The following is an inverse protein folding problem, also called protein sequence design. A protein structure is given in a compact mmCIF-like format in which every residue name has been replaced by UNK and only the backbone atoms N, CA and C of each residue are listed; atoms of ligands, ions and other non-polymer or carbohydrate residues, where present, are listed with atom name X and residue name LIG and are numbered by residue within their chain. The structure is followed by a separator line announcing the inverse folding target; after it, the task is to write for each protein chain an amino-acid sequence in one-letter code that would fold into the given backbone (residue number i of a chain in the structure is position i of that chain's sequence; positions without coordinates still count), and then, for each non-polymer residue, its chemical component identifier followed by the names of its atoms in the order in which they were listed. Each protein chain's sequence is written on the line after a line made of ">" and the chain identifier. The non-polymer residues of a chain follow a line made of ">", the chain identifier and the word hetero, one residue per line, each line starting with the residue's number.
data_IF_131386068999
#
_entry.id   IF_131386068999
#
_cell.length_a   1.000
_cell.length_b   1.000
_cell.length_c   1.000
_cell.angle_alpha   90.00
_cell.angle_beta   90.00
_cell.angle_gamma   90.00
#
_symmetry.space_group_name_H-M   'P 1'
#
loop_
_entity.id
_entity.type
_entity.pdbx_description
1 polymer ?
#
# COMPACT_ATOMS: atom_id res chain seq x y z
N UNK A 1 -32.93 8.71 -8.21
CA UNK A 1 -31.42 8.53 -7.51
C UNK A 1 -30.64 8.77 -9.32
N UNK A 2 -29.25 9.14 -8.76
CA UNK A 2 -28.30 9.33 -9.83
C UNK A 2 -27.77 8.32 -9.56
N UNK A 3 -26.83 7.25 -10.29
CA UNK A 3 -26.07 6.19 -10.47
C UNK A 3 -24.97 6.27 -11.72
N UNK A 4 -23.68 6.12 -10.92
CA UNK A 4 -22.91 6.03 -12.40
C UNK A 4 -22.88 4.72 -13.00
N UNK A 5 -23.08 4.84 -14.30
CA UNK A 5 -23.46 3.64 -14.80
C UNK A 5 -22.11 2.57 -15.19
N UNK A 6 -21.90 1.78 -14.32
CA UNK A 6 -20.28 1.35 -14.28
C UNK A 6 -20.14 -0.08 -14.92
N UNK A 7 -19.01 -0.41 -15.63
CA UNK A 7 -18.62 -2.03 -16.13
C UNK A 7 -17.22 -2.21 -16.06
N UNK A 8 -17.52 -3.69 -15.23
CA UNK A 8 -16.45 -4.34 -14.44
C UNK A 8 -15.58 -5.55 -15.33
N UNK A 9 -14.52 -5.36 -15.40
CA UNK A 9 -13.42 -6.36 -16.23
C UNK A 9 -12.41 -6.79 -15.25
N UNK A 10 -12.64 -7.69 -14.84
CA UNK A 10 -11.74 -8.45 -13.71
C UNK A 10 -10.69 -9.68 -14.46
N UNK A 11 -9.32 -9.67 -14.75
CA UNK A 11 -8.69 -10.46 -14.89
C UNK A 11 -7.80 -10.96 -13.41
N UNK A 12 -8.79 -12.19 -13.45
CA UNK A 12 -8.99 -12.94 -12.29
C UNK A 12 -7.75 -13.76 -12.01
N UNK A 13 -6.91 -14.23 -12.91
CA UNK A 13 -5.52 -15.16 -12.90
C UNK A 13 -4.63 -13.67 -12.04
N UNK A 14 -4.52 -12.88 -12.30
CA UNK A 14 -3.60 -11.82 -12.26
C UNK A 14 -4.15 -11.08 -10.74
N UNK A 15 -5.11 -10.51 -10.53
CA UNK A 15 -6.27 -10.48 -9.62
C UNK A 15 -5.51 -11.18 -7.93
N UNK A 16 -6.65 -12.12 -8.15
CA UNK A 16 -5.85 -13.49 -7.49
C UNK A 16 -4.30 -13.40 -7.08
N UNK A 17 -3.61 -13.98 -7.83
CA UNK A 17 -2.26 -14.09 -8.11
C UNK A 17 -1.92 -12.89 -7.46
N UNK A 18 -1.79 -11.95 -7.36
CA UNK A 18 -0.93 -10.88 -6.57
C UNK A 18 -1.50 -10.63 -5.10
N UNK A 19 -2.66 -10.84 -4.99
CA UNK A 19 -3.02 -10.96 -3.36
C UNK A 19 -2.89 -12.13 -3.18
N UNK A 20 -2.46 -13.18 -3.38
CA UNK A 20 -2.25 -14.52 -3.15
C UNK A 20 -0.63 -14.51 -2.62
N UNK A 21 -0.37 -13.61 -3.21
CA UNK A 21 1.18 -13.54 -3.10
C UNK A 21 1.85 -12.15 -1.53
N UNK A 22 0.57 -11.52 -1.47
CA UNK A 22 0.68 -10.85 -0.15
C UNK A 22 0.22 -11.12 0.78
N UNK A 23 -1.29 -11.98 1.27
CA UNK A 23 -2.12 -12.69 1.73
C UNK A 23 -3.06 -13.67 0.86
N UNK A 24 -2.25 -14.96 1.45
CA UNK A 24 -3.40 -16.03 0.70
C UNK A 24 -4.82 -16.27 1.30
N UNK A 25 -4.92 -15.98 2.90
CA UNK A 25 -6.37 -16.10 3.36
C UNK A 25 -7.41 -14.77 2.57
N UNK A 26 -6.87 -13.90 2.10
CA UNK A 26 -7.93 -12.43 1.78
C UNK A 26 -7.88 -12.98 0.45
N UNK A 27 -6.94 -13.80 -0.27
CA UNK A 27 -7.15 -14.09 -1.68
C UNK A 27 -8.21 -14.91 -1.70
N UNK A 28 -8.22 -15.81 -1.37
CA UNK A 28 -9.20 -16.85 -0.80
C UNK A 28 -10.60 -16.51 -0.31
N UNK A 29 -10.26 -15.21 0.59
CA UNK A 29 -11.72 -14.52 0.47
C UNK A 29 -12.14 -13.83 -0.14
N UNK A 30 -11.57 -13.09 -1.18
CA UNK A 30 -11.75 -12.37 -1.89
C UNK A 30 -12.79 -13.07 -3.23
N UNK A 31 -12.01 -14.18 -3.58
CA UNK A 31 -12.95 -15.12 -4.53
C UNK A 31 -13.68 -15.76 -4.30
N UNK A 32 -14.08 -16.51 -3.11
CA UNK A 32 -15.06 -17.15 -2.12
C UNK A 32 -16.42 -16.41 -1.74
N UNK A 33 -16.31 -14.83 -1.86
CA UNK A 33 -17.37 -14.26 -1.35
C UNK A 33 -17.20 -13.14 -2.34
N UNK A 34 -17.02 -12.98 -3.68
CA UNK A 34 -17.14 -11.03 -4.35
C UNK A 34 -18.42 -10.59 -4.19
N UNK A 35 -19.17 -11.09 -3.79
CA UNK A 35 -20.35 -9.80 -3.37
C UNK A 35 -19.95 -9.01 -2.40
N UNK A 36 -19.42 -9.88 -1.12
CA UNK A 36 -18.91 -8.31 -0.01
C UNK A 36 -18.18 -7.23 -0.76
N UNK A 37 -17.48 -7.68 -1.37
CA UNK A 37 -16.35 -6.27 -1.79
C UNK A 37 -16.74 -5.60 -2.62
N UNK A 38 -17.71 -6.54 -3.89
CA UNK A 38 -18.43 -5.69 -4.97
C UNK A 38 -19.83 -4.69 -4.20
N UNK A 39 -20.10 -5.20 -3.21
CA UNK A 39 -21.13 -4.36 -2.50
C UNK A 39 -20.32 -2.96 -1.63
N UNK A 40 -19.25 -3.23 -0.69
CA UNK A 40 -18.01 -1.94 -0.56
C UNK A 40 -17.76 -0.60 -1.63
N UNK A 41 -17.17 -1.23 -3.05
CA UNK A 41 -16.69 -1.05 -4.14
C UNK A 41 -17.86 -0.15 -4.84
N UNK A 42 -19.31 -0.50 -4.58
CA UNK A 42 -20.27 0.36 -5.20
C UNK A 42 -20.78 1.71 -4.37
N UNK A 43 -19.99 1.73 -2.75
CA UNK A 43 -20.24 2.73 -2.57
C UNK A 43 -18.84 3.38 -1.75
N UNK A 44 -17.58 2.86 -2.35
CA UNK A 44 -16.69 3.57 -2.23
C UNK A 44 -16.65 5.05 -2.50
N UNK A 45 -15.87 5.87 -1.53
CA UNK A 45 -15.30 7.16 -1.79
C UNK A 45 -14.95 7.45 -3.00
N UNK A 46 -15.02 8.45 -3.42
CA UNK A 46 -14.62 9.16 -4.63
C UNK A 46 -15.73 8.55 -5.86
N UNK A 47 -16.67 8.54 -5.76
CA UNK A 47 -17.83 8.72 -6.94
C UNK A 47 -19.08 9.63 -6.04
N UNK A 48 -19.37 10.58 -7.61
CA UNK A 48 -20.64 11.19 -6.55
C UNK A 48 -21.97 10.70 -6.82
N UNK A 49 -22.01 9.31 -6.86
CA UNK A 49 -23.34 8.71 -6.82
C UNK A 49 -22.51 7.21 -6.67
N UNK A 50 -23.63 6.63 -5.84
CA UNK A 50 -23.65 5.11 -5.97
C UNK A 50 -23.25 4.13 -7.45
N UNK A 51 -22.43 3.38 -7.64
CA UNK A 51 -22.18 2.86 -8.55
C UNK A 51 -23.68 1.57 -9.23
N UNK A 52 -24.34 1.87 -10.38
CA UNK A 52 -24.88 0.64 -11.05
C UNK A 52 -23.96 -0.14 -11.60
N UNK A 53 -23.35 -1.22 -11.29
CA UNK A 53 -22.86 -2.04 -12.50
C UNK A 53 -23.74 -2.80 -13.31
N UNK A 54 -23.46 -2.18 -14.43
CA UNK A 54 -24.12 -2.92 -15.66
C UNK A 54 -23.78 -3.51 -16.69
N UNK A 55 -22.17 -4.11 -16.06
CA UNK A 55 -21.62 -5.37 -16.70
C UNK A 55 -20.41 -5.71 -15.30
N UNK A 56 -20.24 -7.40 -15.35
CA UNK A 56 -19.65 -7.49 -14.57
C UNK A 56 -18.86 -8.85 -14.92
N UNK A 57 -17.43 -8.59 -15.45
CA UNK A 57 -17.05 -9.69 -16.17
C UNK A 57 -15.79 -10.49 -15.56
N UNK A 58 -15.87 -11.85 -15.33
CA UNK A 58 -14.62 -12.06 -14.74
C UNK A 58 -13.73 -13.28 -15.86
N UNK A 59 -12.42 -12.91 -15.93
CA UNK A 59 -11.73 -13.28 -16.95
C UNK A 59 -10.89 -14.35 -16.11
N UNK A 60 -11.22 -16.37 -16.41
CA UNK A 60 -10.65 -16.99 -15.57
C UNK A 60 -9.59 -18.27 -16.24
N UNK A 61 -8.59 -18.49 -15.75
CA UNK A 61 -8.19 -19.76 -16.96
C UNK A 61 -8.82 -20.65 -15.60
N UNK A 62 -9.78 -21.80 -16.05
CA UNK A 62 -9.96 -22.65 -15.75
C UNK A 62 -8.89 -23.79 -15.01
N UNK A 63 -7.84 -23.92 -15.99
CA UNK A 63 -6.92 -24.65 -15.01
C UNK A 63 -5.56 -23.70 -14.77
N UNK A 64 -6.04 -22.92 -14.21
CA UNK A 64 -4.66 -21.93 -13.38
C UNK A 64 -5.03 -22.43 -11.92
N UNK A 65 -4.23 -22.24 -11.27
CA UNK A 65 -3.53 -22.60 -9.73
C UNK A 65 -2.73 -21.89 -9.25
N UNK A 66 -2.77 -21.52 -7.65
CA UNK A 66 -1.56 -21.30 -6.74
C UNK A 66 -1.36 -22.96 -5.96
N UNK A 67 -0.69 -22.50 -5.35
CA UNK A 67 0.01 -23.78 -4.09
C UNK A 67 -1.21 -23.48 -3.18
N UNK A 68 -2.50 -24.96 -2.59
CA UNK A 68 -2.89 -24.60 -1.50
C UNK A 68 -2.56 -23.73 -0.17
N UNK A 69 -3.10 -23.01 0.26
CA UNK A 69 -2.57 -22.58 1.92
C UNK A 69 -2.83 -23.26 2.72
N UNK A 70 -3.79 -24.07 2.65
CA UNK A 70 -3.92 -25.09 3.82
C UNK A 70 -2.98 -26.24 3.24
N UNK A 71 -1.66 -26.30 4.36
CA UNK A 71 -1.06 -27.56 4.77
C UNK A 71 -1.47 -28.89 5.20
N UNK A 72 -2.37 -28.66 5.82
CA UNK A 72 -3.02 -30.27 6.00
C UNK A 72 -4.31 -30.91 4.96
N UNK A 73 -4.08 -30.10 3.81
CA UNK A 73 -5.41 -30.38 2.68
C UNK A 73 -4.80 -31.88 1.86
N UNK A 74 -5.07 -32.12 1.36
CA UNK A 74 -5.12 -33.61 0.54
C UNK A 74 -4.73 -33.39 -0.83
N UNK A 75 -4.92 -32.09 -0.93
CA UNK A 75 -4.57 -31.60 -2.48
C UNK A 75 -3.63 -30.21 -2.68
N UNK A 76 -2.68 -30.66 -2.92
CA UNK A 76 -1.25 -29.46 -3.16
C UNK A 76 -1.44 -28.24 -3.68
N UNK A 77 -3.04 -28.05 -4.26
CA UNK A 77 -3.07 -27.00 -5.20
C UNK A 77 -4.53 -26.69 -5.28
N UNK A 78 -4.55 -25.16 -4.96
CA UNK A 78 -5.99 -24.61 -5.13
C UNK A 78 -6.51 -24.13 -6.39
N UNK A 79 -7.02 -24.95 -7.62
CA UNK A 79 -7.45 -24.57 -9.22
C UNK A 79 -8.69 -23.23 -8.85
N UNK A 80 -8.47 -22.14 -9.89
CA UNK A 80 -8.85 -21.20 -9.70
C UNK A 80 -10.51 -21.46 -10.41
N UNK A 81 -11.02 -22.18 -10.88
CA UNK A 81 -12.10 -23.21 -11.32
C UNK A 81 -12.58 -23.41 -9.81
N UNK A 82 -12.38 -23.34 -8.41
CA UNK A 82 -13.37 -23.69 -7.26
C UNK A 82 -14.17 -22.21 -7.34
N UNK A 83 -13.33 -21.35 -7.38
CA UNK A 83 -13.86 -19.76 -7.12
C UNK A 83 -15.42 -19.69 -8.27
N UNK A 84 -15.56 -20.16 -9.21
CA UNK A 84 -16.34 -19.78 -10.66
C UNK A 84 -17.50 -19.74 -9.78
N UNK A 85 -18.65 -20.86 -9.17
CA UNK A 85 -20.18 -21.06 -8.42
C UNK A 85 -19.83 -19.36 -7.60
N UNK A 86 -19.08 -18.73 -6.72
CA UNK A 86 -18.98 -17.79 -6.00
C UNK A 86 -19.18 -16.44 -7.03
N UNK A 87 -18.40 -15.84 -7.97
CA UNK A 87 -18.79 -14.98 -9.09
C UNK A 87 -19.78 -15.17 -9.69
N UNK A 88 -20.56 -16.63 -10.32
CA UNK A 88 -21.66 -16.75 -10.68
C UNK A 88 -22.72 -16.32 -9.69
N UNK A 89 -22.83 -16.31 -8.60
CA UNK A 89 -23.46 -15.73 -7.24
C UNK A 89 -23.51 -15.10 -7.35
N UNK A 90 -22.22 -13.83 -7.10
CA UNK A 90 -22.39 -12.52 -7.37
C UNK A 90 -22.81 -11.98 -8.83
N UNK A 91 -23.10 -12.48 -9.65
CA UNK A 91 -24.16 -11.50 -10.49
C UNK A 91 -22.65 -11.75 -11.64
N UNK A 92 -21.71 -11.82 -11.35
CA UNK A 92 -20.61 -11.76 -12.59
C UNK A 92 -20.75 -12.73 -14.22
N UNK A 93 -20.83 -12.47 -14.65
CA UNK A 93 -20.87 -13.14 -16.46
C UNK A 93 -18.85 -14.44 -16.25
N UNK A 94 -18.65 -15.22 -16.09
CA UNK A 94 -17.26 -15.73 -15.96
C UNK A 94 -16.89 -16.56 -17.20
N UNK A 95 -15.90 -15.86 -17.58
CA UNK A 95 -15.53 -16.47 -18.77
C UNK A 95 -14.08 -17.70 -19.15
N UNK A 96 -14.24 -18.25 -19.46
CA UNK A 96 -13.10 -19.25 -19.48
C UNK A 96 -11.96 -18.73 -20.57
N UNK A 97 -10.69 -18.33 -20.12
CA UNK A 97 -9.61 -17.81 -21.09
C UNK A 97 -8.76 -18.56 -20.84
N UNK A 98 -8.61 -20.06 -21.14
CA UNK A 98 -7.37 -20.93 -21.48
C UNK A 98 -6.33 -20.56 -21.90
N UNK A 99 -4.90 -20.90 -21.30
CA UNK A 99 -3.78 -20.77 -21.89
C UNK A 99 -3.41 -21.20 -22.79
N UNK A 100 -3.54 -20.70 -24.15
CA UNK A 100 -3.19 -21.59 -25.63
C UNK A 100 -1.60 -21.51 -25.82
N UNK A 101 -0.75 -22.43 -26.17
CA UNK A 101 0.73 -22.69 -25.59
C UNK A 101 1.77 -21.26 -26.48
N UNK A 102 2.28 -20.51 -25.79
CA UNK A 102 2.49 -19.47 -26.29
C UNK A 102 1.93 -18.17 -26.00
N UNK A 103 0.68 -18.25 -25.63
CA UNK A 103 -0.40 -16.79 -25.01
C UNK A 103 -0.37 -16.86 -24.03
N UNK A 104 0.21 -15.67 -23.66
CA UNK A 104 -0.09 -15.44 -21.88
C UNK A 104 -0.87 -14.36 -21.60
N UNK A 105 -1.37 -13.58 -23.13
CA UNK A 105 -2.15 -12.67 -22.53
C UNK A 105 -3.22 -12.65 -22.78
N UNK A 106 -3.89 -13.76 -23.20
CA UNK A 106 -5.69 -14.18 -23.70
C UNK A 106 -6.28 -13.72 -22.61
N UNK A 107 -6.47 -12.96 -21.44
CA UNK A 107 -7.73 -12.69 -21.10
C UNK A 107 -7.56 -11.18 -21.31
N UNK A 108 -6.36 -10.66 -21.27
CA UNK A 108 -5.88 -8.86 -21.91
C UNK A 108 -6.74 -8.50 -23.01
N UNK A 109 -6.49 -9.47 -23.97
CA UNK A 109 -6.48 -9.21 -25.69
C UNK A 109 -8.36 -9.34 -25.38
N UNK A 110 -9.10 -10.38 -24.48
CA UNK A 110 -10.63 -10.12 -24.17
C UNK A 110 -10.85 -9.47 -23.43
N UNK A 111 -10.34 -8.99 -22.22
CA UNK A 111 -11.47 -7.46 -21.77
C UNK A 111 -10.89 -6.34 -22.51
N UNK A 112 -9.90 -6.42 -23.07
CA UNK A 112 -10.03 -5.21 -24.57
C UNK A 112 -10.61 -4.96 -25.18
N UNK A 113 -11.32 -5.80 -25.79
CA UNK A 113 -12.14 -6.30 -26.90
C UNK A 113 -13.55 -6.15 -26.38
N UNK A 114 -13.97 -6.96 -24.82
CA UNK A 114 -14.80 -7.18 -24.54
C UNK A 114 -15.02 -5.05 -24.30
N UNK A 115 -14.06 -4.64 -23.89
CA UNK A 115 -14.70 -3.30 -22.88
C UNK A 115 -14.70 -2.29 -24.46
N UNK A 116 -14.07 -2.34 -25.43
CA UNK A 116 -14.25 -1.66 -26.66
C UNK A 116 -15.39 -1.83 -27.16
N UNK A 117 -16.06 -2.75 -27.44
CA UNK A 117 -17.31 -3.09 -27.78
C UNK A 117 -18.25 -2.71 -26.82
N UNK A 118 -18.61 -2.72 -25.30
CA UNK A 118 -18.96 -1.69 -24.33
C UNK A 118 -18.89 -0.62 -25.31
N UNK A 119 -17.99 0.27 -25.01
CA UNK A 119 -17.60 1.59 -25.32
C UNK A 119 -18.40 1.91 -26.55
N UNK A 120 -18.65 1.04 -27.54
CA UNK A 120 -19.26 1.43 -28.93
C UNK A 120 -20.81 1.09 -28.80
N UNK A 121 -21.41 0.15 -27.18
CA UNK A 121 -22.72 0.30 -27.53
C UNK A 121 -23.64 1.67 -27.44
N UNK A 122 -25.33 1.27 -27.31
CA UNK A 122 -26.26 2.64 -27.51
C UNK A 122 -25.94 2.95 -26.12
N UNK A 123 -26.06 1.55 -25.14
CA UNK A 123 -25.44 2.21 -23.56
C UNK A 123 -24.21 2.67 -23.38
N UNK A 124 -24.60 4.17 -22.89
CA UNK A 124 -23.75 5.14 -22.25
C UNK A 124 -23.33 4.91 -20.79
N UNK A 125 -22.21 3.59 -20.80
CA UNK A 125 -21.22 3.31 -19.36
C UNK A 125 -20.94 4.72 -19.03
N UNK A 126 -20.76 5.21 -17.62
CA UNK A 126 -19.95 6.52 -16.96
C UNK A 126 -18.73 6.33 -16.96
N UNK A 127 -18.42 4.96 -16.52
CA UNK A 127 -17.18 4.32 -15.72
C UNK A 127 -17.11 3.09 -16.51
N UNK A 128 -15.67 2.96 -16.08
CA UNK A 128 -14.97 1.38 -16.10
C UNK A 128 -13.99 1.37 -15.64
N UNK A 129 -14.12 0.04 -14.66
CA UNK A 129 -13.45 -0.53 -13.96
C UNK A 129 -12.64 -1.38 -14.16
N UNK A 130 -11.09 -1.72 -14.73
CA UNK A 130 -10.17 -2.79 -15.15
C UNK A 130 -9.52 -3.42 -14.10
N UNK A 131 -9.93 -4.27 -13.45
CA UNK A 131 -9.31 -5.11 -12.33
C UNK A 131 -8.18 -6.43 -13.06
N UNK A 132 -6.77 -5.50 -13.35
CA UNK A 132 -5.66 -6.03 -13.58
C UNK A 132 -4.20 -5.22 -12.97
N UNK A 133 -3.09 -5.80 -12.84
CA UNK A 133 -2.04 -5.17 -12.78
C UNK A 133 -1.06 -5.16 -13.76
N UNK A 134 -1.83 -5.27 -15.59
CA UNK A 134 -1.12 -5.01 -16.64
C UNK A 134 -0.57 -3.76 -16.86
N UNK A 135 0.44 -3.32 -17.23
CA UNK A 135 0.65 -1.84 -17.78
C UNK A 135 0.40 -1.69 -19.31
N UNK A 136 -0.34 -3.20 -20.05
CA UNK A 136 -0.53 -3.39 -21.38
C UNK A 136 -1.84 -2.40 -21.49
N UNK A 137 -2.57 -2.68 -20.44
CA UNK A 137 -3.89 -1.79 -20.04
C UNK A 137 -4.18 -0.23 -20.81
N UNK A 138 -2.82 0.27 -20.77
CA UNK A 138 -2.55 1.73 -20.87
C UNK A 138 -3.08 2.55 -22.59
N UNK A 139 -3.57 1.43 -23.68
CA UNK A 139 -4.53 1.96 -24.88
C UNK A 139 -5.16 2.10 -24.53
N UNK A 140 -6.16 0.78 -23.86
CA UNK A 140 -7.81 0.44 -23.36
C UNK A 140 -7.99 2.10 -22.69
N UNK A 141 -6.97 2.56 -21.67
CA UNK A 141 -7.16 3.73 -20.79
C UNK A 141 -7.51 4.91 -21.45
N UNK A 142 -6.46 5.38 -22.08
CA UNK A 142 -6.29 6.25 -23.42
C UNK A 142 -7.41 6.31 -24.00
N UNK A 143 -8.29 4.84 -25.00
CA UNK A 143 -9.09 5.33 -25.50
C UNK A 143 -10.66 5.31 -24.71
N UNK A 144 -11.09 4.98 -23.81
CA UNK A 144 -11.71 5.19 -22.95
C UNK A 144 -11.64 6.43 -22.18
N UNK A 145 -10.80 7.55 -22.24
CA UNK A 145 -10.95 8.80 -21.40
C UNK A 145 -11.02 9.55 -23.10
N UNK A 146 -9.98 9.31 -24.06
CA UNK A 146 -10.87 9.84 -25.09
C UNK A 146 -12.24 9.95 -25.40
N UNK A 147 -13.10 9.37 -24.95
CA UNK A 147 -14.58 8.98 -25.28
C UNK A 147 -15.28 9.33 -24.09
N UNK A 148 -14.69 10.46 -23.42
CA UNK A 148 -15.44 11.05 -22.01
C UNK A 148 -15.77 9.67 -21.17
N UNK A 149 -15.24 9.05 -20.69
CA UNK A 149 -15.18 7.78 -19.52
C UNK A 149 -14.56 8.11 -18.50
N UNK A 150 -14.90 8.00 -17.60
CA UNK A 150 -14.04 7.16 -16.33
C UNK A 150 -13.55 6.19 -16.12
N UNK A 151 -12.45 6.41 -15.30
CA UNK A 151 -11.51 5.07 -15.36
C UNK A 151 -11.28 4.58 -13.86
N UNK A 152 -11.17 3.76 -13.31
CA UNK A 152 -10.41 3.29 -12.08
C UNK A 152 -9.58 1.66 -12.92
N UNK A 153 -8.37 1.67 -12.12
CA UNK A 153 -7.52 0.44 -12.15
C UNK A 153 -7.92 0.13 -10.68
N UNK A 154 -7.83 -0.99 -10.41
CA UNK A 154 -7.63 -2.16 -9.53
C UNK A 154 -6.47 -2.75 -9.56
N UNK A 155 -5.64 -3.15 -8.92
CA UNK A 155 -4.65 -3.66 -8.95
C UNK A 155 -3.82 -4.35 -7.63
N UNK A 156 -3.48 -5.47 -7.57
CA UNK A 156 -2.91 -5.87 -6.52
C UNK A 156 -1.46 -6.04 -6.12
N UNK A 157 -0.51 -5.29 -7.19
CA UNK A 157 0.51 -4.84 -7.44
C UNK A 157 0.56 -3.35 -6.65
N UNK A 158 1.63 -2.57 -7.04
CA UNK A 158 1.92 -0.99 -6.92
C UNK A 158 1.46 -0.61 -8.60
N UNK A 159 0.75 -0.25 -8.57
CA UNK A 159 0.09 0.24 -10.05
C UNK A 159 0.94 1.08 -10.90
N UNK A 160 1.20 0.31 -12.08
CA UNK A 160 2.51 1.09 -12.77
C UNK A 160 2.27 3.19 -13.34
N UNK A 161 3.05 3.79 -12.44
CA UNK A 161 2.75 5.52 -12.72
C UNK A 161 1.85 5.36 -14.37
N UNK A 162 2.41 4.88 -15.36
CA UNK A 162 1.75 4.40 -16.62
C UNK A 162 -0.34 4.65 -16.27
N UNK A 163 -0.33 3.58 -15.85
CA UNK A 163 -1.69 3.14 -15.35
C UNK A 163 -2.44 4.47 -14.25
N UNK A 164 -1.34 5.19 -13.40
CA UNK A 164 -2.02 5.98 -12.23
C UNK A 164 -1.95 7.14 -13.28
N UNK A 165 -1.02 7.60 -14.01
CA UNK A 165 -1.28 9.21 -14.45
C UNK A 165 -2.38 9.01 -15.34
N UNK A 166 -3.22 7.86 -16.30
CA UNK A 166 -4.01 8.07 -17.31
C UNK A 166 -5.16 7.68 -16.67
N UNK A 167 -5.54 6.63 -15.59
CA UNK A 167 -6.45 6.50 -14.59
C UNK A 167 -7.33 7.73 -13.98
N UNK A 168 -8.34 7.73 -13.79
CA UNK A 168 -9.41 8.99 -12.77
C UNK A 168 -8.91 8.25 -11.54
N UNK A 169 -8.86 6.78 -11.23
CA UNK A 169 -8.63 6.92 -9.90
C UNK A 169 -7.96 5.27 -10.05
N UNK A 170 -7.02 4.79 -8.88
CA UNK A 170 -6.50 3.71 -8.64
C UNK A 170 -6.65 3.23 -7.46
N UNK A 171 -6.92 1.95 -7.19
CA UNK A 171 -7.12 0.97 -5.91
C UNK A 171 -6.23 -0.09 -6.36
N UNK A 172 -5.25 0.40 -5.62
CA UNK A 172 -3.73 -0.09 -5.15
C UNK A 172 -3.85 -1.69 -4.19
N UNK A 173 -2.91 -2.67 -4.18
CA UNK A 173 -3.42 -3.34 -3.19
C UNK A 173 -2.51 -3.33 -2.07
N UNK A 174 -2.82 -2.19 -1.33
CA UNK A 174 -3.62 -2.14 0.65
C UNK A 174 -4.92 -1.77 0.17
N UNK A 175 -5.36 -1.05 -0.61
CA UNK A 175 -7.05 -0.55 -0.83
C UNK A 175 -7.61 -1.65 -1.16
N UNK A 176 -7.31 -2.30 -2.00
CA UNK A 176 -8.18 -3.66 -2.32
C UNK A 176 -8.17 -4.80 -1.45
N UNK A 177 -6.77 -5.11 -0.71
CA UNK A 177 -6.90 -6.03 1.18
C UNK A 177 -7.70 -5.45 2.02
N UNK A 178 -8.05 -3.79 2.36
CA UNK A 178 -8.77 -3.45 3.08
C UNK A 178 -10.16 -3.51 2.58
N UNK A 179 -10.58 -3.07 1.54
CA UNK A 179 -11.58 -3.34 0.66
C UNK A 179 -11.90 -5.01 0.81
N UNK A 180 -11.41 -5.72 0.73
CA UNK A 180 -11.92 -7.31 0.75
C UNK A 180 -11.96 -7.66 2.04
N UNK A 181 -11.28 -7.18 2.86
CA UNK A 181 -11.06 -7.41 4.90
C UNK A 181 -12.27 -6.70 4.90
N UNK A 182 -12.78 -5.27 4.55
CA UNK A 182 -13.91 -4.80 5.04
C UNK A 182 -13.67 -3.58 5.79
N UNK A 183 -12.28 -3.62 6.03
CA UNK A 183 -11.64 -2.24 6.70
C UNK A 183 -12.17 -0.99 5.57
N UNK A 184 -11.43 0.16 6.36
CA UNK A 184 -12.25 1.78 6.18
C UNK A 184 -10.82 1.90 5.01
N UNK A 185 -11.12 2.10 4.11
CA UNK A 185 -10.35 2.42 2.53
C UNK A 185 -10.32 4.06 2.43
N UNK A 186 -8.76 4.38 3.18
CA UNK A 186 -8.69 5.65 2.81
C UNK A 186 -7.71 5.73 2.01
N UNK A 187 -8.03 6.73 0.75
CA UNK A 187 -7.77 6.87 -0.64
C UNK A 187 -6.88 8.01 -0.60
N UNK A 188 -6.22 9.06 0.17
CA UNK A 188 -5.15 10.36 0.77
C UNK A 188 -3.85 9.86 1.24
N UNK A 189 -4.00 8.43 1.98
CA UNK A 189 -2.79 8.07 2.13
C UNK A 189 -1.50 8.14 1.33
N UNK A 190 -1.15 8.25 -0.12
CA UNK A 190 -0.83 8.80 -0.61
C UNK A 190 0.57 10.03 -0.47
N UNK A 191 0.13 10.75 1.02
CA UNK A 191 1.67 11.34 1.20
C UNK A 191 2.09 11.15 2.69
N UNK A 192 1.98 10.08 3.59
CA UNK A 192 1.96 9.82 4.58
C UNK A 192 3.82 8.96 4.57
N UNK A 193 4.26 8.97 4.01
CA UNK A 193 5.71 8.47 3.60
C UNK A 193 6.89 9.12 4.80
N UNK A 194 6.68 10.54 5.16
CA UNK A 194 7.25 11.12 6.10
C UNK A 194 6.93 10.54 7.11
N UNK A 195 8.51 11.14 8.29
CA UNK A 195 7.93 10.63 9.92
C UNK A 195 7.04 11.77 10.86
N UNK A 196 5.99 10.95 10.77
CA UNK A 196 4.91 11.84 11.37
C UNK A 196 4.59 10.91 13.10
N UNK A 197 4.31 12.18 13.87
CA UNK A 197 4.35 11.49 15.62
C UNK A 197 2.80 11.37 15.97
N UNK A 198 2.78 10.53 16.50
CA UNK A 198 1.21 9.84 17.31
C UNK A 198 -0.38 10.29 16.34
N UNK A 199 -1.13 9.69 16.54
CA UNK A 199 -1.64 8.67 17.69
C UNK A 199 -2.97 8.17 17.00
N UNK A 200 -3.46 6.71 17.18
CA UNK A 200 -4.53 6.17 16.56
C UNK A 200 -5.45 5.03 17.76
N UNK A 201 -6.83 5.32 17.79
CA UNK A 201 -7.60 4.97 18.55
C UNK A 201 -8.86 4.74 17.93
N UNK A 202 -9.76 3.02 18.34
CA UNK A 202 -10.99 2.83 17.65
C UNK A 202 -11.84 3.03 19.37
N UNK A 203 -13.86 2.83 18.35
CA UNK A 203 -14.33 2.55 17.73
C UNK A 203 -15.80 2.67 18.06
N UNK A 204 -16.48 3.17 17.69
CA UNK A 204 -18.15 3.11 17.68
C UNK A 204 -19.19 3.84 16.43
N UNK A 205 -20.04 2.83 16.45
CA UNK A 205 -21.31 3.13 15.44
C UNK A 205 -22.50 4.30 15.48
N UNK A 206 -23.16 4.94 15.03
CA UNK A 206 -24.55 5.01 14.13
C UNK A 206 -25.24 5.73 13.55
N UNK A 207 -25.72 5.75 12.11
CA UNK A 207 -26.51 6.43 11.47
C UNK A 207 -26.88 8.43 11.51
N UNK A 208 -26.87 8.86 10.46
CA UNK A 208 -28.09 10.02 10.43
C UNK A 208 -27.66 11.45 9.48
N UNK A 209 -28.68 11.35 7.95
CA UNK A 209 -28.59 12.39 7.39
C UNK A 209 -28.59 13.73 8.06
N UNK A 210 -29.56 13.75 8.82
CA UNK A 210 -29.85 15.19 9.74
C UNK A 210 -28.66 15.79 10.09
N UNK A 211 -27.86 15.02 11.00
CA UNK A 211 -26.60 15.20 11.81
C UNK A 211 -25.67 15.90 11.27
N UNK A 212 -25.54 15.66 9.40
CA UNK A 212 -24.13 16.36 9.13
C UNK A 212 -24.13 17.80 8.71
N UNK A 213 -25.59 18.93 9.31
CA UNK A 213 -25.62 20.19 9.28
C UNK A 213 -25.32 21.07 10.27
N UNK A 214 -25.94 19.93 11.37
CA UNK A 214 -25.79 20.24 12.97
C UNK A 214 -24.30 19.95 12.55
N UNK A 215 -23.17 18.91 13.17
CA UNK A 215 -22.21 18.84 12.63
C UNK A 215 -21.32 20.12 12.13
N UNK A 216 -22.06 20.68 10.92
CA UNK A 216 -21.04 21.42 10.15
C UNK A 216 -21.09 22.92 11.19
N UNK A 217 -22.20 23.17 11.64
CA UNK A 217 -22.29 24.34 12.44
C UNK A 217 -21.53 24.66 13.41
N UNK A 218 -21.59 22.87 14.36
CA UNK A 218 -20.71 22.75 15.42
C UNK A 218 -19.07 22.87 15.00
N UNK A 219 -18.38 22.22 13.99
CA UNK A 219 -17.54 22.75 13.23
C UNK A 219 -17.29 23.86 12.49
N UNK A 220 -17.86 24.66 12.27
CA UNK A 220 -17.88 26.79 11.69
C UNK A 220 -17.60 27.44 12.92
N UNK A 221 -18.60 26.78 14.03
CA UNK A 221 -18.55 27.71 15.65
C UNK A 221 -17.27 27.68 16.43
N UNK A 222 -16.84 25.96 16.46
CA UNK A 222 -15.85 25.82 17.60
C UNK A 222 -14.59 26.47 16.47
N UNK A 223 -14.44 26.14 15.12
CA UNK A 223 -13.18 26.74 14.38
C UNK A 223 -13.32 28.14 14.51
N UNK A 224 -14.09 28.85 14.19
CA UNK A 224 -13.98 30.36 14.31
C UNK A 224 -13.98 31.41 15.97
N UNK A 225 -14.95 30.11 16.64
CA UNK A 225 -14.56 30.67 18.02
C UNK A 225 -12.67 30.44 18.45
N UNK A 226 -12.14 29.84 17.94
CA UNK A 226 -10.79 29.14 18.57
C UNK A 226 -10.08 30.36 18.00
N UNK A 227 -9.92 29.89 16.45
CA UNK A 227 -9.62 31.06 16.19
C UNK A 227 -9.67 32.84 16.30
N UNK A 228 -10.65 33.47 16.50
CA UNK A 228 -10.91 34.59 17.17
C UNK A 228 -10.32 34.61 18.62
N UNK A 229 -10.16 33.18 19.73
CA UNK A 229 -9.88 33.66 20.42
C UNK A 229 -8.21 33.28 21.33
N UNK A 230 -7.66 32.56 20.14
CA UNK A 230 -6.27 32.17 20.14
C UNK A 230 -5.46 33.47 20.52
N UNK A 231 -4.71 33.22 21.35
CA UNK A 231 -3.62 34.48 21.21
C UNK A 231 -2.21 33.82 20.48
N UNK A 232 -1.67 32.59 20.27
CA UNK A 232 -1.09 31.95 19.66
C UNK A 232 -1.37 30.90 18.32
N UNK A 233 -0.33 30.99 17.32
CA UNK A 233 -0.74 30.30 16.37
C UNK A 233 -1.35 28.51 16.61
N UNK A 234 -2.49 28.32 16.42
CA UNK A 234 -3.37 26.73 16.59
C UNK A 234 -2.69 25.85 15.72
N UNK A 235 -2.51 24.84 16.64
CA UNK A 235 -2.26 23.14 16.03
C UNK A 235 -3.60 22.59 15.45
N UNK A 236 -3.20 22.24 14.32
CA UNK A 236 -4.32 22.08 13.75
C UNK A 236 -4.49 20.45 13.98
N UNK A 237 -3.45 19.50 13.62
CA UNK A 237 -4.08 18.38 14.40
C UNK A 237 -4.57 18.03 16.00
N UNK A 238 -4.17 18.92 16.67
CA UNK A 238 -4.79 18.95 17.44
C UNK A 238 -6.36 19.94 17.78
N UNK A 239 -6.52 20.71 16.93
CA UNK A 239 -7.86 21.28 16.61
C UNK A 239 -9.08 20.37 15.83
N UNK A 240 -8.35 19.64 14.81
CA UNK A 240 -8.81 18.61 14.49
C UNK A 240 -9.20 17.39 15.09
N UNK A 241 -8.57 16.63 16.06
CA UNK A 241 -8.56 16.03 17.24
C UNK A 241 -9.73 16.07 18.32
N UNK A 242 -10.00 17.62 19.01
CA UNK A 242 -10.74 18.14 19.39
C UNK A 242 -11.95 18.32 18.44
N UNK A 243 -12.28 18.66 17.59
CA UNK A 243 -13.70 18.52 16.44
C UNK A 243 -13.91 16.83 16.34
N UNK A 244 -13.13 16.37 16.18
CA UNK A 244 -13.34 14.99 16.02
C UNK A 244 -14.24 14.41 17.24
N UNK A 245 -13.39 14.83 18.66
CA UNK A 245 -13.90 14.39 20.02
C UNK A 245 -15.35 14.88 20.17
N UNK A 246 -15.95 16.23 19.13
CA UNK A 246 -16.89 17.28 19.74
C UNK A 246 -18.80 16.54 18.98
N UNK A 247 -17.69 16.29 17.47
CA UNK A 247 -19.11 16.19 16.54
C UNK A 247 -18.96 14.87 15.84
N UNK A 248 -18.16 13.46 16.44
CA UNK A 248 -17.99 12.44 16.10
C UNK A 248 -17.91 12.09 14.39
N UNK A 249 -19.10 11.19 14.36
CA UNK A 249 -18.80 10.37 12.86
C UNK A 249 -19.22 11.40 11.69
N UNK A 250 -20.15 12.19 11.99
CA UNK A 250 -20.48 13.45 10.86
C UNK A 250 -19.11 14.24 9.98
N UNK A 251 -18.16 14.26 10.96
CA UNK A 251 -17.00 14.97 9.97
C UNK A 251 -16.32 13.96 9.32
N UNK A 252 -15.99 12.17 9.58
CA UNK A 252 -15.02 11.58 9.13
C UNK A 252 -16.16 10.91 7.40
N UNK A 253 -17.72 10.82 7.86
CA UNK A 253 -18.19 10.20 6.80
C UNK A 253 -18.46 10.90 5.75
N UNK A 254 -18.72 12.37 6.20
CA UNK A 254 -18.73 13.78 4.91
C UNK A 254 -17.26 13.95 4.30
N UNK A 255 -16.01 13.20 4.55
CA UNK A 255 -15.04 13.76 4.61
C UNK A 255 -14.29 15.31 4.39
N UNK A 256 -15.09 15.81 5.93
CA UNK A 256 -15.16 17.60 6.06
C UNK A 256 -15.95 18.00 5.39
N UNK A 257 -16.95 17.44 5.07
CA UNK A 257 -18.09 18.46 4.28
C UNK A 257 -17.78 18.79 3.34
N UNK A 258 -17.60 17.50 2.14
CA UNK A 258 -17.40 17.13 0.91
C UNK A 258 -15.71 18.22 0.83
N UNK A 259 -14.85 18.53 1.69
CA UNK A 259 -13.78 19.25 1.30
C UNK A 259 -12.65 18.92 1.29
N UNK A 260 -12.46 17.39 1.60
CA UNK A 260 -11.41 15.84 1.62
C UNK A 260 -10.44 16.36 2.45
N UNK A 261 -10.05 17.29 3.26
CA UNK A 261 -9.17 17.53 4.23
C UNK A 261 -9.73 18.26 5.24
N UNK A 262 -9.32 18.65 6.58
CA UNK A 262 -9.38 19.31 7.71
C UNK A 262 -8.96 20.73 6.97
N UNK A 263 -7.78 20.75 6.33
CA UNK A 263 -6.99 21.87 5.95
C UNK A 263 -8.11 22.42 4.70
N UNK A 264 -8.65 22.07 3.95
CA UNK A 264 -10.01 22.59 2.78
C UNK A 264 -10.85 22.95 3.78
N UNK A 265 -11.20 22.22 4.43
CA UNK A 265 -12.35 22.24 5.19
C UNK A 265 -12.40 24.26 6.07
N UNK A 266 -11.29 24.10 6.62
CA UNK A 266 -10.84 25.12 7.30
C UNK A 266 -10.76 26.68 6.60
N UNK A 267 -10.36 26.62 5.11
CA UNK A 267 -9.77 27.46 4.43
C UNK A 267 -11.25 28.13 3.49
N UNK A 268 -12.06 26.89 3.39
CA UNK A 268 -13.62 27.12 3.20
C UNK A 268 -14.21 28.16 3.48
N UNK A 269 -13.59 28.23 5.06
CA UNK A 269 -14.27 29.38 6.52
C UNK A 269 -13.78 30.31 6.00
N UNK A 270 -12.69 30.76 5.40
CA UNK A 270 -12.59 31.92 4.66
C UNK A 270 -12.53 33.10 5.24
N UNK A 271 -11.73 32.60 6.72
CA UNK A 271 -11.56 33.41 8.15
C UNK A 271 -10.66 34.89 7.50
N UNK A 272 -10.75 35.71 8.52
CA UNK A 272 -10.15 37.04 8.35
C UNK A 272 -8.11 36.93 8.45
N UNK A 273 -7.56 37.32 7.43
CA UNK A 273 -6.13 37.24 7.58
C UNK A 273 -5.57 35.72 7.77
N UNK A 274 -6.08 34.29 7.70
CA UNK A 274 -6.36 33.40 7.69
C UNK A 274 -5.08 32.96 7.05
N UNK A 275 -3.54 32.46 7.59
CA UNK A 275 -2.78 31.83 6.86
C UNK A 275 -2.61 30.38 7.68
N UNK A 276 -2.29 29.59 6.94
CA UNK A 276 -1.88 27.78 7.32
C UNK A 276 -0.37 27.22 6.60
N UNK A 277 0.08 26.21 7.63
CA UNK A 277 1.13 25.26 6.92
C UNK A 277 0.67 24.18 7.53
N UNK A 278 1.65 23.34 7.33
CA UNK A 278 1.30 21.74 7.53
C UNK A 278 0.67 21.09 8.74
N UNK A 279 1.01 22.06 9.97
CA UNK A 279 0.56 22.01 11.02
C UNK A 279 -0.05 23.03 11.78
N UNK A 280 0.09 24.46 11.07
CA UNK A 280 -0.68 25.26 12.00
C UNK A 280 -1.75 26.25 11.09
N UNK A 281 -2.24 26.75 12.43
CA UNK A 281 -3.01 27.76 11.33
C UNK A 281 -3.40 29.20 12.35
N UNK A 282 -3.27 30.15 11.85
CA UNK A 282 -3.30 31.85 12.40
C UNK A 282 -3.97 32.73 11.50
N UNK A 283 -4.06 34.17 12.57
CA UNK A 283 -3.92 35.31 11.70
C UNK A 283 -2.90 35.70 11.33
N UNK A 284 -2.59 36.18 10.22
CA UNK A 284 -1.58 36.95 9.73
C UNK A 284 -1.19 38.56 10.26
N UNK A 285 -2.36 39.15 11.23
CA UNK A 285 -2.13 40.50 10.89
C UNK A 285 -2.22 40.23 12.96
N UNK A 286 -2.35 38.94 13.39
CA UNK A 286 -2.16 38.91 15.00
C UNK A 286 -1.11 38.17 15.80
N UNK A 287 -0.76 37.78 14.75
CA UNK A 287 0.35 36.27 15.51
C UNK A 287 1.33 36.23 14.48
N UNK A 288 2.73 36.39 15.11
CA UNK A 288 4.15 35.94 14.04
C UNK A 288 4.50 34.65 14.96
N UNK A 289 4.84 33.87 13.75
CA UNK A 289 5.50 32.20 13.75
C UNK A 289 6.37 32.52 13.24
N UNK A 290 7.25 32.23 14.03
CA UNK A 290 9.20 31.94 13.62
C UNK A 290 9.23 31.12 12.32
N UNK A 291 9.97 31.58 11.55
CA UNK A 291 10.77 30.61 10.02
C UNK A 291 10.76 29.12 10.70
N UNK A 292 11.38 28.95 11.84
CA UNK A 292 11.83 27.71 12.64
C UNK A 292 10.75 26.58 12.84
N UNK A 293 9.40 27.36 12.99
CA UNK A 293 8.32 26.64 12.82
C UNK A 293 7.30 26.69 11.73
N UNK A 294 7.65 27.54 11.11
CA UNK A 294 6.77 27.08 9.64
C UNK A 294 7.58 25.95 8.54
N UNK A 295 9.09 25.95 9.03
CA UNK A 295 10.71 24.92 8.52
C UNK A 295 9.58 23.96 8.51
N UNK A 296 9.61 23.32 7.59
CA UNK A 296 9.40 21.73 6.70
C UNK A 296 10.91 20.97 7.75
N UNK A 297 10.35 19.70 8.42
CA UNK A 297 11.13 19.04 9.19
C UNK A 297 12.51 18.65 7.91
N UNK A 298 13.58 18.65 9.00
CA UNK A 298 14.77 18.71 8.30
C UNK A 298 15.09 17.49 7.45
N UNK A 299 14.95 17.50 5.99
CA UNK A 299 15.21 15.97 5.51
C UNK A 299 16.36 15.51 5.84
N UNK A 300 16.01 13.95 5.57
CA UNK A 300 17.44 13.46 6.16
C UNK A 300 18.08 13.28 4.73
N UNK A 301 18.92 13.69 4.40
CA UNK A 301 19.88 13.91 2.82
C UNK A 301 20.37 11.93 2.44
N UNK A 302 20.11 11.82 1.77
CA UNK A 302 20.33 11.37 0.77
C UNK A 302 20.91 10.99 -0.52
N UNK A 303 21.75 9.38 -1.02
CA UNK A 303 22.43 9.86 -1.71
C UNK A 303 22.07 9.61 -3.23
N UNK A 304 22.24 10.42 -3.70
CA UNK A 304 21.50 10.88 -5.27
C UNK A 304 20.79 9.74 -5.89
N UNK A 305 21.55 8.46 -6.12
CA UNK A 305 20.77 7.43 -6.40
C UNK A 305 19.42 6.90 -5.58
N UNK A 306 19.52 6.94 -4.53
CA UNK A 306 18.57 7.14 -3.30
C UNK A 306 17.12 7.59 -3.53
N UNK A 307 17.70 9.16 -3.49
CA UNK A 307 17.17 10.11 -3.72
C UNK A 307 15.77 9.92 -5.06
N UNK A 308 16.33 9.47 -6.17
CA UNK A 308 15.88 9.14 -7.11
C UNK A 308 14.66 8.22 -7.23
N UNK A 309 15.15 7.16 -6.51
CA UNK A 309 14.06 6.05 -5.82
C UNK A 309 13.20 6.32 -4.96
N UNK A 310 13.09 6.87 -4.39
CA UNK A 310 12.33 7.92 -2.83
C UNK A 310 11.27 8.59 -3.85
N UNK A 311 11.62 9.45 -4.76
CA UNK A 311 11.01 10.54 -5.46
C UNK A 311 9.91 9.49 -6.75
N UNK A 312 10.61 8.55 -7.25
CA UNK A 312 10.02 7.89 -8.36
C UNK A 312 9.31 6.43 -8.02
N UNK A 313 9.40 5.82 -6.93
CA UNK A 313 9.20 4.44 -6.76
C UNK A 313 8.37 4.78 -5.67
N UNK A 314 8.02 5.80 -4.60
CA UNK A 314 7.55 6.05 -2.89
C UNK A 314 8.21 5.15 -1.87
N UNK A 315 9.71 4.78 -2.64
CA UNK A 315 10.19 4.24 -1.19
C UNK A 315 10.37 5.01 -0.05
N UNK A 316 10.13 4.41 0.72
CA UNK A 316 10.20 5.20 2.32
C UNK A 316 11.46 5.95 3.18
N UNK A 317 11.39 7.49 3.44
CA UNK A 317 12.68 7.76 3.37
C UNK A 317 13.21 7.97 4.90
N UNK A 318 13.56 6.60 4.98
CA UNK A 318 14.25 6.28 5.75
C UNK A 318 16.04 6.62 6.36
N UNK A 319 16.31 6.31 7.72
CA UNK A 319 17.59 5.87 8.07
C UNK A 319 18.28 4.73 7.65
N UNK A 320 19.25 4.63 7.20
CA UNK A 320 19.91 3.11 7.00
C UNK A 320 19.78 2.55 8.36
N UNK A 321 19.78 2.36 9.89
CA UNK A 321 20.05 2.05 10.32
C UNK A 321 18.65 1.26 11.08
N UNK A 322 17.46 1.74 10.23
CA UNK A 322 16.07 1.49 10.43
C UNK A 322 15.44 0.30 9.52
N UNK A 323 16.25 0.02 8.44
CA UNK A 323 15.57 -1.04 7.63
C UNK A 323 16.05 -2.40 8.13
N UNK A 324 17.33 -2.79 8.91
CA UNK A 324 17.37 -3.67 9.29
C UNK A 324 16.39 -4.35 10.51
N UNK A 325 15.80 -2.76 11.44
CA UNK A 325 14.77 -3.42 12.51
C UNK A 325 13.77 -3.61 12.01
N UNK A 326 13.35 -3.34 10.75
CA UNK A 326 12.52 -3.58 10.40
C UNK A 326 11.69 -4.84 9.61
N UNK A 327 13.29 -5.34 9.37
CA UNK A 327 13.43 -6.39 8.18
C UNK A 327 13.28 -7.65 9.93
N UNK A 328 14.03 -7.63 11.10
CA UNK A 328 14.01 -8.25 11.92
C UNK A 328 12.33 -8.41 12.50
N UNK A 329 11.77 -7.05 12.74
CA UNK A 329 10.35 -7.24 13.04
C UNK A 329 9.45 -7.73 12.49
N UNK A 330 9.48 -8.10 10.92
CA UNK A 330 8.99 -8.41 9.92
C UNK A 330 8.78 -10.26 10.11
N UNK A 331 10.48 -10.69 10.34
CA UNK A 331 10.94 -12.26 10.37
C UNK A 331 10.26 -12.72 11.92
N UNK A 332 10.47 -12.30 12.68
CA UNK A 332 9.57 -12.45 14.69
C UNK A 332 8.53 -12.64 13.99
N UNK A 333 7.16 -11.43 13.42
CA UNK A 333 6.07 -12.02 13.27
C UNK A 333 6.09 -13.09 12.46
N UNK A 334 6.68 -13.06 11.38
CA UNK A 334 6.24 -14.27 10.41
C UNK A 334 6.49 -15.95 10.92
N UNK A 335 7.62 -16.19 12.23
CA UNK A 335 8.02 -17.37 12.84
C UNK A 335 7.51 -17.23 13.88
N UNK A 336 6.54 -16.05 14.58
CA UNK A 336 5.87 -16.71 16.34
C UNK A 336 4.24 -16.57 15.71
N UNK A 337 3.39 -15.57 14.11
CA UNK A 337 2.32 -15.78 14.39
C UNK A 337 1.46 -16.42 12.99
N UNK A 338 0.34 -17.18 13.12
CA UNK A 338 -0.14 -17.42 11.29
C UNK A 338 -0.43 -15.74 10.71
N UNK A 339 0.21 -16.14 9.81
CA UNK A 339 0.17 -14.62 8.80
C UNK A 339 -0.80 -13.94 8.50
N UNK A 340 -0.82 -13.02 8.44
CA UNK A 340 -2.21 -12.10 8.16
C UNK A 340 -1.57 -10.31 7.78
N UNK A 341 -2.01 -9.97 6.64
CA UNK A 341 -0.86 -8.88 6.29
C UNK A 341 -1.26 -7.63 7.40
N UNK A 342 -2.77 -7.66 7.95
CA UNK A 342 -3.23 -6.14 8.71
C UNK A 342 -1.99 -6.21 10.21
N UNK A 343 -2.27 -7.66 10.36
CA UNK A 343 -1.80 -7.83 11.74
C UNK A 343 0.02 -7.56 11.92
N UNK A 344 0.37 -7.94 10.81
CA UNK A 344 1.57 -7.97 10.75
C UNK A 344 2.27 -6.73 10.44
N UNK A 345 1.73 -5.71 9.78
CA UNK A 345 1.70 -4.54 9.66
C UNK A 345 1.70 -3.65 10.78
N UNK A 346 0.37 -4.16 11.53
CA UNK A 346 0.26 -2.93 12.96
C UNK A 346 1.20 -3.57 13.82
N UNK A 347 1.38 -5.06 14.05
CA UNK A 347 2.41 -5.82 15.24
C UNK A 347 3.63 -4.85 15.31
N UNK A 348 4.53 -5.21 13.75
CA UNK A 348 5.87 -5.12 13.27
C UNK A 348 5.91 -3.08 13.42
N UNK A 349 5.12 -2.44 13.45
CA UNK A 349 5.18 -0.82 13.77
C UNK A 349 5.05 -0.34 15.00
N UNK A 350 4.01 -1.03 16.26
CA UNK A 350 3.88 -1.00 17.40
C UNK A 350 5.18 -1.86 18.07
N UNK A 351 5.77 -2.62 17.74
CA UNK A 351 7.33 -3.14 18.36
C UNK A 351 8.26 -1.95 17.87
N UNK A 352 8.38 -1.57 16.61
CA UNK A 352 9.40 -0.58 16.53
C UNK A 352 9.02 0.62 17.09
N UNK A 353 8.37 0.97 17.25
CA UNK A 353 7.97 2.20 17.90
C UNK A 353 8.43 2.20 19.44
N UNK A 354 7.83 0.82 19.92
CA UNK A 354 8.68 0.49 21.01
C UNK A 354 10.01 0.35 21.57
N UNK A 355 10.33 0.28 20.59
CA UNK A 355 12.18 0.69 20.20
C UNK A 355 12.56 1.72 20.13
N UNK A 356 11.48 3.07 20.13
CA UNK A 356 11.83 4.19 19.89
C UNK A 356 11.88 4.35 18.40
N UNK A 357 11.39 4.06 17.52
CA UNK A 357 11.61 3.65 16.06
C UNK A 357 10.01 4.12 15.68
N UNK A 358 9.70 6.12 15.04
CA UNK A 358 8.65 6.07 15.08
C UNK A 358 8.36 5.56 13.27
N UNK A 359 8.01 4.64 12.80
CA UNK A 359 8.05 4.12 11.34
C UNK A 359 6.23 3.80 11.14
N UNK A 360 6.12 4.25 10.20
CA UNK A 360 4.32 4.45 9.73
C UNK A 360 4.14 2.89 9.30
N UNK A 361 2.92 2.71 9.56
CA UNK A 361 2.01 1.40 9.04
C UNK A 361 2.43 1.03 7.73
N UNK A 362 2.57 2.29 7.03
CA UNK A 362 2.60 2.22 5.25
C UNK A 362 3.58 1.88 4.64
N UNK A 363 5.16 2.48 5.58
CA UNK A 363 6.52 2.03 5.58
C UNK A 363 6.79 0.69 5.90
N UNK A 364 5.90 0.05 6.95
CA UNK A 364 5.94 -1.45 7.02
C UNK A 364 5.61 -2.27 6.16
N UNK A 365 4.26 -1.90 5.62
CA UNK A 365 3.41 -2.48 4.52
C UNK A 365 4.41 -2.27 3.19
N UNK A 366 4.94 -1.61 2.64
CA UNK A 366 5.62 -1.19 1.31
C UNK A 366 6.95 -2.08 1.46
N UNK A 367 7.24 -2.80 2.75
CA UNK A 367 8.79 -3.66 2.95
C UNK A 367 8.25 -5.04 2.65
N UNK A 368 6.95 -5.37 3.70
CA UNK A 368 5.85 -6.52 3.18
C UNK A 368 6.00 -6.59 1.50
N UNK A 369 5.25 -5.50 0.86
CA UNK A 369 4.99 -5.55 -0.25
C UNK A 369 5.85 -6.02 -1.44
N UNK A 370 7.03 -5.99 -1.01
CA UNK A 370 7.87 -5.80 -1.73
C UNK A 370 8.72 -6.77 -1.42
N UNK A 371 9.22 -7.27 -0.48
CA UNK A 371 9.77 -8.55 0.06
C UNK A 371 8.97 -9.73 -0.74
N UNK A 372 7.51 -9.84 -0.82
CA UNK A 372 6.46 -10.19 -1.36
C UNK A 372 6.84 -10.52 -2.91
N UNK A 373 6.91 -9.54 -3.49
CA UNK A 373 7.03 -9.28 -4.43
C UNK A 373 8.61 -9.73 -5.28
N UNK A 374 9.32 -9.56 -4.49
CA UNK A 374 11.02 -9.99 -4.44
C UNK A 374 10.82 -11.32 -4.77
N UNK A 375 10.25 -12.29 -4.13
CA UNK A 375 9.90 -13.63 -4.20
C UNK A 375 10.47 -14.16 -2.88
N UNK A 376 10.50 -13.22 -1.47
CA UNK A 376 10.33 -13.30 0.07
C UNK A 376 8.82 -13.63 0.63
N UNK A 377 7.53 -13.95 0.22
CA UNK A 377 6.73 -14.03 1.02
C UNK A 377 6.56 -14.61 2.06
N UNK A 378 6.33 -13.21 3.00
CA UNK A 378 5.76 -13.74 4.40
C UNK A 378 5.21 -14.62 5.10
N UNK A 379 4.25 -15.26 4.63
CA UNK A 379 3.40 -16.36 5.21
C UNK A 379 4.12 -17.66 4.42
N UNK A 380 5.35 -17.73 4.34
CA UNK A 380 5.94 -18.69 3.27
C UNK A 380 6.29 -20.17 4.81
N UNK A 381 6.45 -21.41 4.68
CA UNK A 381 7.49 -21.96 5.67
C UNK A 381 8.35 -23.12 4.64
N UNK A 382 9.55 -22.82 5.50
CA UNK A 382 9.75 -22.26 6.92
C UNK A 382 9.75 -20.67 7.06
N UNK A 383 9.57 -19.83 7.68
CA UNK A 383 9.46 -18.42 8.12
C UNK A 383 10.49 -18.06 7.55
N UNK A 384 10.84 -16.88 6.39
CA UNK A 384 11.89 -16.03 6.13
C UNK A 384 12.68 -15.45 7.41
N UNK A 385 13.88 -15.33 6.53
CA UNK A 385 15.03 -14.84 7.88
C UNK A 385 15.10 -13.61 7.61
N UNK A 386 15.58 -12.53 8.26
CA UNK A 386 15.11 -10.97 8.40
C UNK A 386 16.60 -10.43 7.29
N UNK A 387 17.80 -11.58 6.99
CA UNK A 387 18.37 -11.28 5.91
C UNK A 387 17.86 -11.52 4.73
N UNK A 388 16.63 -12.69 4.27
CA UNK A 388 16.14 -13.17 3.00
C UNK A 388 15.05 -12.19 2.78
N UNK A 389 14.12 -11.32 4.12
CA UNK A 389 13.43 -9.92 3.91
C UNK A 389 13.81 -8.98 2.79
N UNK A 390 15.43 -8.51 3.54
CA UNK A 390 15.90 -7.34 3.11
C UNK A 390 16.45 -7.53 1.51
N UNK A 391 17.35 -8.66 1.46
CA UNK A 391 17.33 -8.88 0.23
C UNK A 391 16.27 -8.88 -0.73
N UNK A 392 15.54 -9.55 -0.81
CA UNK A 392 14.20 -9.72 -2.20
C UNK A 392 13.29 -8.71 -1.42
N UNK A 393 13.41 -7.29 -0.83
CA UNK A 393 13.31 -6.14 -0.68
C UNK A 393 13.37 -5.25 -1.80
N UNK A 394 15.56 -5.38 -1.29
CA UNK A 394 16.39 -4.60 -2.11
C UNK A 394 16.35 -5.11 -3.58
N UNK A 395 16.42 -6.18 -3.69
CA UNK A 395 16.28 -7.01 -5.47
C UNK A 395 14.86 -6.71 -5.94
N UNK A 396 13.73 -6.09 -4.94
CA UNK A 396 12.40 -5.91 -5.78
C UNK A 396 12.83 -4.10 -5.94
N UNK A 397 12.97 -3.55 -4.98
CA UNK A 397 13.17 -2.03 -5.65
C UNK A 397 13.84 -1.99 -6.68
N UNK A 398 15.52 -2.49 -6.78
CA UNK A 398 16.51 -2.25 -7.90
C UNK A 398 15.32 -2.59 -9.60
N UNK A 399 15.24 -4.19 -8.86
CA UNK A 399 14.24 -4.51 -10.42
C UNK A 399 13.51 -3.25 -10.81
N UNK A 400 12.69 -3.13 -9.81
CA UNK A 400 11.12 -1.69 -10.19
C UNK A 400 11.77 -0.65 -10.93
N UNK A 401 13.27 -0.16 -10.20
CA UNK A 401 14.21 0.76 -10.63
C UNK A 401 14.24 0.54 -12.62
N UNK A 402 14.82 -0.19 -12.26
CA UNK A 402 15.15 -1.09 -13.90
C UNK A 402 14.02 -0.92 -14.75
N UNK A 403 12.49 -1.21 -14.31
CA UNK A 403 11.09 -1.52 -15.27
C UNK A 403 11.00 -0.06 -15.59
N UNK A 404 11.53 1.26 -14.59
CA UNK A 404 11.13 2.52 -14.62
C UNK A 404 12.12 3.15 -15.36
N UNK A 405 13.02 2.14 -15.92
CA UNK A 405 14.26 3.22 -16.48
C UNK A 405 15.27 4.00 -15.74
N UNK A 406 15.18 3.66 -14.53
CA UNK A 406 15.84 4.11 -14.29
C UNK A 406 17.47 4.32 -13.79
N UNK A 407 17.90 4.63 -14.98
CA UNK A 407 19.28 4.20 -15.07
C UNK A 407 20.38 4.18 -13.78
N UNK A 408 20.74 2.92 -13.12
CA UNK A 408 21.78 3.10 -11.70
C UNK A 408 23.02 2.47 -12.57
N UNK A 409 23.96 3.23 -11.99
CA UNK A 409 25.34 2.33 -11.95
C UNK A 409 26.03 1.16 -10.98
N UNK A 410 26.62 0.20 -11.65
CA UNK A 410 27.41 -0.66 -10.25
C UNK A 410 27.29 -0.08 -8.97
N UNK A 411 27.81 1.09 -8.86
CA UNK A 411 28.17 1.49 -7.50
C UNK A 411 27.04 2.48 -6.96
N UNK A 412 26.24 2.57 -7.99
CA UNK A 412 24.74 2.71 -7.77
C UNK A 412 23.87 1.96 -6.89
N UNK A 413 23.96 0.90 -7.17
CA UNK A 413 23.22 -0.27 -7.13
C UNK A 413 23.71 -0.83 -5.36
N UNK A 414 24.93 -0.54 -5.46
CA UNK A 414 25.86 -1.20 -3.94
C UNK A 414 25.59 -0.01 -2.78
N UNK A 415 25.41 1.59 -3.79
CA UNK A 415 25.01 2.13 -2.42
C UNK A 415 23.64 2.18 -2.19
N UNK A 416 22.54 1.75 -2.78
CA UNK A 416 21.35 1.24 -2.79
C UNK A 416 20.95 0.31 -1.79
N UNK A 417 21.67 -0.68 -2.25
CA UNK A 417 22.17 -2.12 -0.85
C UNK A 417 22.24 -1.60 0.36
N UNK A 418 23.24 -1.00 0.25
CA UNK A 418 23.81 -0.28 1.49
C UNK A 418 23.30 0.56 2.33
N UNK A 419 22.78 1.28 1.64
CA UNK A 419 21.54 2.08 2.29
C UNK A 419 19.84 1.27 2.93
N UNK A 420 19.54 0.54 2.03
CA UNK A 420 18.68 -0.08 2.58
C UNK A 420 18.85 -1.70 3.49
N UNK A 421 20.19 -1.74 3.80
CA UNK A 421 20.71 -2.62 4.98
C UNK A 421 20.88 -4.13 4.48
N UNK A 422 20.51 -4.33 3.04
CA UNK A 422 20.92 -5.53 2.65
C UNK A 422 21.93 -6.10 2.03
N UNK A 423 22.81 -5.93 2.80
CA UNK A 423 24.52 -5.94 1.98
C UNK A 423 24.35 -8.31 1.76
N UNK A 424 25.35 -8.62 0.99
CA UNK A 424 25.09 -10.09 0.67
C UNK A 424 26.00 -10.56 2.29
N UNK A 425 25.29 -11.85 2.17
CA UNK A 425 26.03 -12.01 3.14
C UNK A 425 27.63 -12.71 3.51
N UNK A 426 28.39 -12.55 2.89
CA UNK A 426 29.81 -12.59 2.79
C UNK A 426 30.23 -11.38 3.54
N UNK A 427 29.98 -10.00 3.63
CA UNK A 427 30.24 -8.70 4.33
C UNK A 427 29.98 -8.88 5.47
N UNK A 428 28.60 -9.42 6.07
CA UNK A 428 28.71 -9.66 7.36
C UNK A 428 29.52 -10.06 8.36
N UNK A 429 30.13 -10.96 7.55
CA UNK A 429 31.84 -11.80 8.56
C UNK A 429 32.69 -10.94 8.65
N UNK A 430 32.85 -10.02 8.06
CA UNK A 430 34.25 -9.08 8.11
C UNK A 430 34.29 -7.58 9.17
N UNK A 431 33.35 -7.72 9.72
CA UNK A 431 33.19 -6.76 10.57
C UNK A 431 32.91 -6.77 12.00
N UNK A 432 33.36 -8.40 12.43
CA UNK A 432 33.60 -8.58 14.09
C UNK A 432 34.48 -9.46 14.32
N UNK A 433 35.74 -9.48 12.94
CA UNK A 433 36.65 -10.00 13.49
C UNK A 433 38.35 -9.33 14.18
N UNK A 434 37.75 -8.48 15.27
CA UNK A 434 38.78 -7.60 16.29
C UNK A 434 40.36 -8.51 16.55
N UNK A 435 40.88 -7.95 15.90
CA UNK A 435 42.45 -8.17 16.51
C UNK A 435 42.60 -9.75 17.18
N UNK A 436 43.57 -10.78 16.45
CA UNK A 436 44.38 -11.37 17.31
C UNK A 436 45.01 -11.49 18.01
N UNK A 437 45.54 -11.80 19.15
CA UNK A 437 46.45 -11.09 20.55
C UNK A 437 47.59 -11.99 20.14
N UNK A 438 48.81 -11.18 20.28
CA UNK A 438 50.00 -11.44 19.79
C UNK A 438 50.39 -12.87 21.38
N UNK A 439 50.62 -13.99 21.18
CA UNK A 439 51.02 -14.60 22.58
C UNK A 439 52.15 -15.21 22.43
N UNK A 440 53.01 -14.69 23.26
CA UNK A 440 54.48 -14.58 23.60
C UNK A 440 55.13 -15.76 23.47
N UNK A 441 56.51 -15.96 22.74
CA UNK A 441 57.21 -16.94 22.89
C UNK A 441 57.71 -17.56 24.25
N UNK A 442 57.54 -18.86 24.62
CA UNK A 442 58.13 -19.42 25.44
C UNK A 442 58.95 -20.68 24.89
N UNK A 443 60.39 -21.04 25.28
CA UNK A 443 61.08 -22.20 24.27
C UNK A 443 61.15 -23.06 25.50
N UNK A 444 61.12 -24.25 25.18
CA UNK A 444 62.15 -25.47 25.62
C UNK A 444 61.72 -26.60 25.32
N UNK A 445 62.75 -27.87 25.59
CA UNK A 445 62.01 -29.26 24.46
C UNK A 445 62.42 -30.23 24.98
N UNK A 446 61.82 -31.59 24.44
CA UNK A 446 62.15 -33.01 24.49
C UNK A 446 61.10 -33.56 24.28
N UNK A 447 61.29 -34.90 23.08
CA UNK A 447 60.63 -36.00 23.25
C UNK A 447 61.33 -36.47 21.82
N UNK A 448 61.56 -37.45 21.25
CA UNK A 448 61.68 -38.49 20.01
C UNK A 448 61.06 -39.18 20.25
N UNK A 449 60.63 -40.63 18.80
CA UNK A 449 60.53 -41.19 18.70
C UNK A 449 59.14 -41.28 18.22
N UNK A 450 58.45 -41.60 17.17
CA UNK A 450 58.55 -42.43 15.91
C UNK A 450 58.55 -43.93 15.87
N UNK A 451 57.51 -44.29 15.02
CA UNK A 451 57.52 -45.49 14.40
C UNK A 451 56.13 -45.29 13.15
N UNK A 452 57.15 -45.21 11.91
CA UNK A 452 56.09 -45.94 10.68
C UNK A 452 55.74 -46.97 10.58
N UNK A 453 54.67 -47.33 10.53
CA UNK A 453 54.26 -48.63 9.53
C UNK A 453 53.52 -48.34 8.76
N UNK A 454 53.47 -49.13 7.67
CA UNK A 454 53.17 -49.23 6.23
C UNK A 454 51.55 -49.80 5.94
#
# INVERSE_FOLDING_TARGET
>A
MAHVRTALYLDFDNVFSGLYKLDPEVAVQFASDPGAWLSRLSTAPRTDAPRRWLVLRCYLNPAGWVPNPDPTGEQPRLFFSKFRPSFVRAGFDVIDCPRYSGMKNAADIRIVVDALDALSADTRYDEFVIASGDSDMTPLLQRLRRSDRRTMIVSPADAAEALTAIADQALDSQHLLALVQGESVDFDDDTETEVHTELDQRVADIDGAADHAEAYEIFRSTVTREYDQASEPLNMASLAHRLHAQVGRSVAESNWFGSGSFARAVASLKLPNLRTSQHLMWDGSRHSVSEEAVAAPQRIALPEAVERLVDQLGVPRLPQPWWPAIYHALADYAQSHRFNLTQCTSWSRDQLRDQGLPISRGAVGFVVRGASYGGCPLHRQPAPAAAEIGAAFAGNVLSRAEHAEIILSDDEVATVRTWLGALPAEETAEGQAGQPSEVVSSAMPGGRDGTARA
#
